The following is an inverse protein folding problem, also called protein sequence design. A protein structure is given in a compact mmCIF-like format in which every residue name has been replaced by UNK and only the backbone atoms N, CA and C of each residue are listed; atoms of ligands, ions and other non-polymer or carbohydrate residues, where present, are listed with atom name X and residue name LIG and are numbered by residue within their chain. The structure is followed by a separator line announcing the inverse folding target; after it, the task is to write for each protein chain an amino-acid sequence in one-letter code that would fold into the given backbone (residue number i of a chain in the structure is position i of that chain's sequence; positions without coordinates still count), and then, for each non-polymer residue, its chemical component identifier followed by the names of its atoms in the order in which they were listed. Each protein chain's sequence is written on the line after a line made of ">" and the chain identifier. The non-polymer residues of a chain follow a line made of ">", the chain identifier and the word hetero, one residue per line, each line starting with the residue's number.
data_IF_823001880263
#
_entry.id   IF_823001880263
#
_cell.length_a   1.000
_cell.length_b   1.000
_cell.length_c   1.000
_cell.angle_alpha   90.00
_cell.angle_beta   90.00
_cell.angle_gamma   90.00
#
_symmetry.space_group_name_H-M   'P 1'
#
loop_
_entity.id
_entity.type
_entity.pdbx_description
1 polymer ?
#
# COMPACT_ATOMS: atom_id res chain seq x y z
N UNK A 1 16.83 -33.16 34.14
CA UNK A 1 16.69 -32.26 35.06
C UNK A 1 15.83 -31.03 33.76
N UNK A 2 14.21 -31.07 33.71
CA UNK A 2 13.21 -30.42 32.69
C UNK A 2 12.75 -29.34 33.77
N UNK A 3 13.73 -28.41 33.28
CA UNK A 3 13.04 -27.06 33.86
C UNK A 3 12.15 -26.38 32.85
N UNK A 4 11.10 -26.05 33.94
CA UNK A 4 9.54 -25.67 33.06
C UNK A 4 9.64 -24.53 33.11
N UNK A 5 9.22 -23.63 31.75
CA UNK A 5 9.24 -21.90 31.80
C UNK A 5 8.09 -21.62 32.48
N UNK A 6 9.07 -20.63 33.36
CA UNK A 6 8.21 -19.45 33.81
C UNK A 6 7.22 -18.75 33.31
N UNK A 7 5.94 -18.84 33.02
CA UNK A 7 4.95 -18.56 32.32
C UNK A 7 4.33 -16.92 33.17
N UNK A 8 5.25 -16.05 32.82
CA UNK A 8 5.23 -14.40 33.03
C UNK A 8 3.76 -14.27 33.49
N UNK A 9 3.94 -13.90 34.72
CA UNK A 9 2.37 -13.83 35.20
C UNK A 9 1.42 -12.23 35.09
N UNK A 10 1.03 -12.55 33.95
CA UNK A 10 0.06 -11.28 33.19
C UNK A 10 0.03 -10.28 34.67
N UNK A 11 -0.16 -8.87 34.57
CA UNK A 11 -0.96 -8.34 35.48
C UNK A 11 -2.90 -8.17 35.47
N UNK A 12 -3.27 -8.55 36.51
CA UNK A 12 -5.13 -8.36 36.71
C UNK A 12 -5.49 -6.75 36.82
N UNK A 13 -5.83 -6.86 35.98
CA UNK A 13 -6.84 -5.41 35.87
C UNK A 13 -8.23 -5.45 35.52
N UNK A 14 -8.55 -3.99 35.94
CA UNK A 14 -9.94 -4.27 35.52
C UNK A 14 -9.91 -3.44 33.92
N UNK A 15 -10.90 -3.97 33.13
CA UNK A 15 -11.10 -3.38 32.19
C UNK A 15 -12.25 -1.82 32.28
N UNK A 16 -11.44 -0.52 31.37
CA UNK A 16 -11.84 0.41 31.62
C UNK A 16 -13.51 0.38 31.02
N UNK A 17 -14.13 -0.34 30.52
CA UNK A 17 -15.61 -0.51 29.83
C UNK A 17 -16.23 -0.87 30.60
N UNK A 18 -16.39 -2.18 30.71
CA UNK A 18 -16.97 -3.84 31.69
C UNK A 18 -16.41 -3.47 32.80
N UNK A 19 -15.39 -3.04 33.79
CA UNK A 19 -15.02 -3.27 34.96
C UNK A 19 -14.64 -5.02 35.13
N UNK A 20 -14.72 -6.24 34.04
CA UNK A 20 -14.11 -7.05 33.98
C UNK A 20 -12.92 -7.28 34.47
N UNK A 21 -12.61 -8.10 35.60
CA UNK A 21 -10.93 -8.79 35.14
C UNK A 21 -10.47 -9.34 34.29
N UNK A 22 -9.24 -8.27 33.67
CA UNK A 22 -8.39 -9.25 32.53
C UNK A 22 -7.00 -9.50 33.01
N UNK A 23 -6.03 -10.54 32.35
CA UNK A 23 -4.86 -10.22 32.41
C UNK A 23 -4.45 -9.99 31.56
N UNK A 24 -3.39 -9.11 31.65
CA UNK A 24 -2.58 -8.08 30.78
C UNK A 24 -1.06 -8.17 30.56
N UNK A 25 -0.40 -8.35 29.51
CA UNK A 25 0.53 -8.32 29.44
C UNK A 25 1.81 -6.97 28.73
N UNK A 26 1.47 -6.47 28.32
CA UNK A 26 1.77 -5.33 28.26
C UNK A 26 0.74 -3.93 28.91
N UNK A 27 1.63 -3.00 28.88
CA UNK A 27 0.66 -1.56 29.63
C UNK A 27 -0.57 -0.65 28.44
N UNK A 28 -0.63 -1.01 27.58
CA UNK A 28 -1.65 -0.73 26.17
C UNK A 28 -3.08 -1.01 26.64
N UNK A 29 -2.80 -2.24 26.45
CA UNK A 29 -4.05 -3.40 27.04
C UNK A 29 -4.85 -3.00 28.39
N UNK A 30 -6.15 -1.94 27.74
CA UNK A 30 -7.13 -1.43 28.63
C UNK A 30 -8.57 -1.48 28.77
N UNK A 31 -8.94 -2.91 27.91
CA UNK A 31 -10.15 -3.04 27.69
C UNK A 31 -9.94 -4.95 27.37
N UNK A 32 -11.21 -5.33 27.84
CA UNK A 32 -11.67 -6.98 27.70
C UNK A 32 -11.62 -7.05 26.28
N UNK A 33 -11.46 -8.27 26.10
CA UNK A 33 -11.21 -8.52 24.11
C UNK A 33 -12.90 -8.42 24.13
N UNK A 34 -13.77 -8.50 24.18
CA UNK A 34 -15.60 -8.15 24.10
C UNK A 34 -15.51 -6.33 24.07
N UNK A 35 -14.99 -5.75 24.65
CA UNK A 35 -15.54 -4.17 24.92
C UNK A 35 -14.24 -3.83 23.49
N UNK A 36 -13.23 -4.46 23.50
CA UNK A 36 -12.39 -4.28 22.37
C UNK A 36 -13.12 -4.13 21.07
N UNK A 37 -13.49 -5.62 20.55
CA UNK A 37 -14.11 -5.85 19.43
C UNK A 37 -15.55 -4.86 19.54
N UNK A 38 -16.25 -4.63 19.83
CA UNK A 38 -17.40 -3.76 20.31
C UNK A 38 -17.36 -2.05 20.28
N UNK A 39 -16.09 -1.75 20.64
CA UNK A 39 -15.86 -0.40 20.55
C UNK A 39 -14.56 -0.36 19.17
N UNK A 40 -14.10 -0.82 18.61
CA UNK A 40 -13.21 -1.17 17.48
C UNK A 40 -13.92 -0.27 16.22
N UNK A 41 -13.47 1.26 16.22
CA UNK A 41 -14.28 1.78 14.46
C UNK A 41 -14.11 1.00 13.36
N UNK A 42 -15.17 0.51 12.77
CA UNK A 42 -15.24 -0.45 11.56
C UNK A 42 -14.01 -0.01 10.39
N UNK A 43 -13.13 -1.19 9.86
CA UNK A 43 -12.10 -0.28 8.82
C UNK A 43 -12.78 0.25 7.75
N UNK A 44 -12.34 1.31 7.57
CA UNK A 44 -12.96 2.06 6.40
C UNK A 44 -13.09 0.88 5.32
N UNK A 45 -13.96 1.48 4.57
CA UNK A 45 -13.96 0.39 3.31
C UNK A 45 -13.34 1.19 2.21
N UNK A 46 -12.52 0.90 1.38
CA UNK A 46 -12.17 1.29 -0.07
C UNK A 46 -13.53 1.91 -0.46
N UNK A 47 -13.15 3.25 -1.36
CA UNK A 47 -14.29 3.60 -1.63
C UNK A 47 -14.41 3.52 -2.86
N UNK A 48 -15.52 3.90 -3.68
CA UNK A 48 -15.97 3.19 -5.04
C UNK A 48 -14.91 3.48 -6.29
N UNK A 49 -14.38 4.96 -6.31
CA UNK A 49 -13.44 5.28 -7.19
C UNK A 49 -12.43 4.78 -6.91
N UNK A 50 -11.97 3.98 -6.02
CA UNK A 50 -10.56 3.64 -6.17
C UNK A 50 -10.67 1.93 -6.75
N UNK A 51 -11.79 0.94 -6.31
CA UNK A 51 -12.24 0.08 -6.96
C UNK A 51 -12.16 0.38 -8.81
N UNK A 52 -12.87 1.47 -8.92
CA UNK A 52 -12.24 1.76 -10.51
C UNK A 52 -11.69 1.94 -11.45
N UNK A 53 -11.00 2.43 -10.34
CA UNK A 53 -9.21 2.75 -10.96
C UNK A 53 -8.49 1.97 -10.59
N UNK A 54 -8.79 0.78 -9.88
CA UNK A 54 -8.05 -0.46 -9.69
C UNK A 54 -8.63 -1.76 -10.80
N UNK A 55 -9.07 -1.26 -11.60
CA UNK A 55 -10.43 -2.35 -12.39
C UNK A 55 -10.00 -1.45 -13.89
N UNK A 56 -9.61 -0.22 -13.88
CA UNK A 56 -9.18 0.21 -15.11
C UNK A 56 -7.60 -0.18 -15.15
N UNK A 57 -6.97 0.16 -13.82
CA UNK A 57 -5.85 -0.11 -14.50
C UNK A 57 -4.86 -1.51 -14.80
N UNK A 58 -5.55 -2.36 -14.28
CA UNK A 58 -5.47 -3.59 -14.20
C UNK A 58 -6.16 -3.94 -16.14
N UNK A 59 -7.39 -4.18 -16.52
CA UNK A 59 -7.83 -4.18 -17.33
C UNK A 59 -7.62 -3.67 -18.76
N UNK A 60 -7.40 -1.91 -18.53
CA UNK A 60 -7.41 -1.22 -19.91
C UNK A 60 -6.11 -0.45 -19.76
N UNK A 61 -5.56 0.17 -18.21
CA UNK A 61 -3.97 0.80 -18.29
C UNK A 61 -2.72 -0.40 -18.81
N UNK A 62 -2.84 -1.37 -17.75
CA UNK A 62 -1.24 -2.03 -18.04
C UNK A 62 -1.58 -2.47 -19.14
N UNK A 63 -2.66 -3.00 -20.29
CA UNK A 63 -2.11 -3.91 -21.75
C UNK A 63 -1.94 -2.18 -22.63
N UNK A 64 -2.26 -1.60 -22.24
CA UNK A 64 -2.08 -0.33 -23.28
C UNK A 64 -0.56 0.08 -23.13
N UNK A 65 -0.35 0.52 -21.97
CA UNK A 65 0.97 1.17 -22.01
C UNK A 65 2.27 -0.07 -22.02
N UNK A 66 1.93 -1.85 -21.69
CA UNK A 66 2.93 -2.93 -22.03
C UNK A 66 3.17 -3.13 -23.58
N UNK A 67 2.01 -3.26 -24.08
CA UNK A 67 2.00 -2.86 -25.73
C UNK A 67 2.48 -1.58 -26.43
N UNK A 68 2.50 -0.40 -26.01
CA UNK A 68 2.98 0.75 -26.87
C UNK A 68 4.29 0.79 -25.95
N UNK A 69 4.47 1.00 -24.70
CA UNK A 69 5.60 1.56 -24.39
C UNK A 69 6.76 0.31 -23.59
N UNK A 70 5.97 -0.79 -23.62
CA UNK A 70 6.64 -1.81 -22.67
C UNK A 70 6.73 -1.53 -21.22
N UNK A 71 7.17 -2.15 -20.77
CA UNK A 71 7.46 -1.85 -18.88
C UNK A 71 8.61 -1.10 -18.03
N UNK A 72 9.56 -0.77 -18.75
CA UNK A 72 10.46 0.03 -18.65
C UNK A 72 9.84 1.05 -17.81
N UNK A 73 10.95 1.83 -16.99
CA UNK A 73 10.34 3.25 -16.07
C UNK A 73 10.81 4.35 -16.99
N UNK A 74 9.53 5.12 -16.99
CA UNK A 74 9.77 6.22 -18.40
C UNK A 74 11.14 7.12 -17.79
N UNK A 75 10.90 7.36 -16.62
CA UNK A 75 11.96 8.44 -15.61
C UNK A 75 13.78 8.04 -16.11
N UNK A 76 13.97 6.62 -15.81
CA UNK A 76 15.20 5.75 -16.09
C UNK A 76 15.34 4.80 -16.24
N UNK A 77 14.32 3.94 -17.07
CA UNK A 77 14.81 2.91 -18.09
C UNK A 77 14.62 1.61 -17.26
N UNK A 78 14.24 1.75 -15.59
CA UNK A 78 14.50 0.57 -15.14
C UNK A 78 13.06 -0.52 -15.60
N UNK A 79 13.87 -1.64 -15.84
CA UNK A 79 12.50 -2.77 -15.81
C UNK A 79 11.90 -3.41 -14.36
N UNK A 80 10.97 -4.15 -14.31
CA UNK A 80 10.55 -4.29 -12.94
C UNK A 80 10.99 -5.76 -12.69
N UNK A 81 11.17 -5.83 -11.78
CA UNK A 81 11.32 -7.49 -11.12
C UNK A 81 11.00 -8.19 -11.04
N UNK A 82 10.90 -9.71 -11.36
CA UNK A 82 10.26 -11.07 -11.97
C UNK A 82 9.65 -11.17 -10.34
N UNK A 83 8.27 -12.31 -10.57
CA UNK A 83 7.90 -12.93 -9.05
C UNK A 83 8.48 -14.49 -9.52
N UNK A 84 8.23 -14.84 -7.98
CA UNK A 84 8.26 -16.25 -7.98
C UNK A 84 7.91 -16.97 -9.18
N UNK A 85 6.95 -16.87 -9.14
CA UNK A 85 6.03 -17.46 -11.13
C UNK A 85 6.88 -17.44 -12.30
N UNK A 86 7.99 -16.58 -12.10
CA UNK A 86 8.24 -15.69 -13.43
C UNK A 86 7.86 -15.02 -14.53
N UNK A 87 6.83 -14.78 -13.89
CA UNK A 87 6.37 -12.95 -14.54
C UNK A 87 6.93 -12.02 -13.70
N UNK A 88 7.03 -11.08 -15.04
CA UNK A 88 7.68 -9.77 -14.94
C UNK A 88 6.40 -8.64 -13.93
N UNK A 89 6.79 -8.42 -12.63
CA UNK A 89 5.86 -7.64 -12.18
C UNK A 89 5.88 -5.98 -12.91
N UNK A 90 4.37 -5.14 -12.42
CA UNK A 90 4.53 -3.90 -12.70
C UNK A 90 5.33 -3.31 -12.42
N UNK A 91 5.20 -1.81 -13.00
CA UNK A 91 5.84 -0.67 -12.28
C UNK A 91 4.60 -0.02 -11.65
N UNK A 92 4.83 0.92 -10.49
CA UNK A 92 3.36 1.81 -10.00
C UNK A 92 2.76 2.60 -11.96
N UNK A 93 1.86 2.76 -11.74
CA UNK A 93 0.86 3.49 -13.07
C UNK A 93 0.90 4.55 -12.34
N UNK A 94 1.49 5.82 -12.52
CA UNK A 94 1.33 7.48 -12.21
C UNK A 94 0.48 8.01 -13.63
N UNK A 95 0.07 9.15 -13.19
CA UNK A 95 -0.40 9.64 -14.28
C UNK A 95 0.54 11.17 -14.77
N UNK A 96 0.80 11.17 -15.86
CA UNK A 96 1.88 12.48 -16.29
C UNK A 96 1.27 13.78 -15.53
N UNK A 97 -0.18 14.25 -15.67
CA UNK A 97 -0.74 14.61 -15.17
C UNK A 97 -1.07 14.70 -14.19
N UNK A 98 -1.15 15.82 -12.81
CA UNK A 98 -1.35 15.20 -11.85
C UNK A 98 -2.81 15.11 -11.54
N UNK A 99 -3.68 13.55 -11.23
CA UNK A 99 -5.38 13.50 -10.70
C UNK A 99 -6.16 14.47 -10.06
N UNK A 100 -5.00 15.40 -9.18
CA UNK A 100 -5.68 16.44 -8.55
C UNK A 100 -6.07 17.80 -9.36
N UNK A 101 -4.94 18.13 -9.98
CA UNK A 101 -5.38 19.18 -10.70
C UNK A 101 -6.43 19.06 -12.28
N UNK A 102 -6.08 17.57 -12.47
CA UNK A 102 -6.83 17.35 -13.56
C UNK A 102 -7.29 16.18 -13.71
N UNK A 103 -8.71 16.07 -13.19
CA UNK A 103 -9.66 15.14 -12.65
C UNK A 103 -10.66 14.13 -13.67
N UNK A 104 -10.44 15.27 -14.93
CA UNK A 104 -10.99 14.53 -16.24
C UNK A 104 -9.78 13.36 -16.99
N UNK A 105 -8.47 13.75 -16.36
CA UNK A 105 -7.28 12.86 -17.25
C UNK A 105 -7.30 11.62 -16.26
N UNK A 106 -7.98 11.45 -15.40
CA UNK A 106 -8.13 10.10 -14.35
C UNK A 106 -8.19 8.81 -15.33
N UNK A 107 -8.94 8.49 -16.04
CA UNK A 107 -9.04 7.21 -16.81
C UNK A 107 -8.72 7.77 -18.56
N UNK A 108 -7.65 8.61 -18.73
CA UNK A 108 -7.00 9.02 -19.97
C UNK A 108 -5.73 8.18 -20.23
N UNK A 109 -5.37 7.07 -20.91
CA UNK A 109 -4.23 5.65 -21.27
C UNK A 109 -3.00 6.93 -21.70
N UNK A 110 -3.63 8.14 -22.35
CA UNK A 110 -2.61 8.96 -22.94
C UNK A 110 -2.09 10.03 -21.84
N UNK A 111 -2.24 9.93 -20.76
CA UNK A 111 -1.82 10.34 -19.33
C UNK A 111 -1.37 9.65 -18.47
N UNK A 112 -0.88 8.67 -18.92
CA UNK A 112 -0.56 7.17 -17.86
C UNK A 112 0.73 6.87 -18.41
N UNK A 113 1.80 6.65 -17.54
CA UNK A 113 2.77 5.95 -17.32
C UNK A 113 3.56 4.99 -16.87
N UNK A 114 4.58 4.12 -16.71
CA UNK A 114 4.85 3.46 -16.01
C UNK A 114 6.05 4.23 -14.87
N UNK A 115 6.25 4.36 -13.76
CA UNK A 115 7.52 4.82 -13.10
C UNK A 115 7.74 3.87 -11.29
N UNK A 116 8.97 3.48 -11.80
CA UNK A 116 9.51 3.07 -10.81
C UNK A 116 9.17 3.49 -9.62
N UNK A 117 8.99 2.95 -8.45
CA UNK A 117 8.93 3.26 -6.66
C UNK A 117 10.17 4.33 -6.61
N UNK A 118 11.17 4.30 -6.58
CA UNK A 118 11.85 5.78 -6.63
C UNK A 118 11.87 6.77 -7.26
N UNK A 119 11.57 6.67 -8.61
CA UNK A 119 11.24 8.04 -9.73
C UNK A 119 9.40 8.36 -9.53
N UNK A 120 9.01 7.45 -8.83
CA UNK A 120 7.45 7.36 -8.36
C UNK A 120 7.51 8.75 -6.94
N UNK A 121 7.91 8.06 -6.00
CA UNK A 121 8.61 9.06 -4.90
C UNK A 121 9.30 10.32 -5.29
N UNK A 122 10.20 10.21 -5.60
CA UNK A 122 10.42 11.57 -6.29
C UNK A 122 9.36 12.63 -6.90
N UNK A 123 8.88 12.41 -7.81
CA UNK A 123 7.71 13.02 -8.42
C UNK A 123 7.60 13.40 -7.58
N UNK A 124 6.30 12.65 -6.32
CA UNK A 124 5.62 13.05 -5.73
C UNK A 124 6.54 14.02 -4.37
N UNK A 125 7.34 14.12 -4.45
CA UNK A 125 8.37 15.12 -3.53
C UNK A 125 8.88 16.13 -4.26
N UNK A 126 8.05 16.63 -5.35
CA UNK A 126 8.56 17.67 -6.15
C UNK A 126 10.67 17.82 -6.53
N UNK A 127 10.81 16.51 -6.63
CA UNK A 127 12.38 17.06 -6.82
C UNK A 127 12.52 16.44 -8.63
N UNK A 128 13.58 16.83 -9.32
CA UNK A 128 13.35 16.53 -10.61
C UNK A 128 13.80 15.36 -11.04
N UNK A 129 13.79 14.74 -12.23
CA UNK A 129 14.07 13.42 -12.66
C UNK A 129 15.41 13.08 -12.52
N UNK A 130 16.00 11.96 -12.43
CA UNK A 130 17.41 11.76 -12.54
C UNK A 130 17.69 11.46 -14.07
N UNK A 131 18.87 12.75 -14.76
CA UNK A 131 19.10 12.30 -16.12
C UNK A 131 19.74 11.03 -16.24
N UNK A 132 19.57 10.08 -16.92
CA UNK A 132 19.96 8.67 -18.14
C UNK A 132 21.13 9.08 -17.52
N UNK A 133 21.95 8.57 -16.82
CA UNK A 133 23.40 8.16 -16.90
C UNK A 133 23.67 7.56 -18.16
N UNK A 134 24.16 7.82 -19.21
CA UNK A 134 24.92 7.48 -20.54
C UNK A 134 26.09 7.13 -20.12
N UNK A 135 26.01 5.39 -20.40
CA UNK A 135 27.03 4.53 -20.05
C UNK A 135 26.96 4.29 -21.87
#
# INVERSE_FOLDING_TARGET
>A
MTTQPTISRGKIRLCKVCGKQIVVYNTTHNKCADCFYKNTKPVAQRGKQARLWETFRDKVAHPYLDKKYGRACVDCGAMPGMKPDGTPRHHDVDHIKNKGSHPDLRFDVKNLAYRCRSCHIRKTDGKPPIASSTL
#
